data_IF_112029854810
#
_entry.id   IF_112029854810
#
_cell.length_a   1.000
_cell.length_b   1.000
_cell.length_c   1.000
_cell.angle_alpha   90.00
_cell.angle_beta   90.00
_cell.angle_gamma   90.00
#
_symmetry.space_group_name_H-M   'P 1'
#
loop_
_entity.id
_entity.type
_entity.pdbx_description
1 polymer ?
#
# COMPACT_ATOMS: atom_id res chain seq x y z
N UNK A 1 8.30 17.22 -2.43
CA UNK A 1 8.64 17.94 -1.16
C UNK A 1 8.10 19.58 -1.63
N UNK A 2 7.25 20.07 -0.93
CA UNK A 2 7.41 21.41 -1.09
C UNK A 2 7.97 21.75 0.30
N UNK A 3 8.39 22.82 0.63
CA UNK A 3 8.28 23.89 1.89
C UNK A 3 7.51 24.26 3.23
N UNK A 4 7.89 24.71 3.83
CA UNK A 4 6.99 25.37 4.59
C UNK A 4 5.47 26.76 4.44
N UNK A 5 5.83 26.75 3.10
CA UNK A 5 4.79 27.75 2.89
C UNK A 5 4.13 26.85 1.58
N UNK A 6 2.69 27.02 1.40
CA UNK A 6 1.65 26.44 0.03
C UNK A 6 1.68 27.21 -0.84
N UNK A 7 2.70 28.13 -1.29
CA UNK A 7 2.52 28.64 -2.63
C UNK A 7 4.01 28.28 -2.87
N UNK A 8 4.82 27.52 -2.39
CA UNK A 8 5.95 27.32 -2.88
C UNK A 8 5.92 26.18 -3.90
N UNK A 9 6.47 26.09 -4.93
CA UNK A 9 5.99 25.31 -6.45
C UNK A 9 7.05 24.01 -5.65
N UNK A 10 6.42 22.79 -5.04
CA UNK A 10 7.20 21.50 -4.54
C UNK A 10 8.00 20.77 -5.85
N UNK A 11 9.27 20.21 -5.37
CA UNK A 11 10.05 19.07 -6.09
C UNK A 11 9.39 17.63 -6.01
N UNK A 12 9.04 17.21 -7.20
CA UNK A 12 8.89 16.11 -7.29
C UNK A 12 9.97 14.80 -7.32
N UNK A 13 9.37 13.88 -7.06
CA UNK A 13 10.55 12.61 -7.18
C UNK A 13 9.57 10.95 -7.08
N UNK A 14 10.22 10.28 -7.60
CA UNK A 14 9.54 9.25 -7.96
C UNK A 14 10.31 8.39 -6.87
N UNK A 15 8.88 7.34 -6.17
CA UNK A 15 9.03 6.46 -5.28
C UNK A 15 8.55 5.00 -6.13
N UNK A 16 9.29 4.44 -5.87
CA UNK A 16 9.75 2.61 -6.50
C UNK A 16 9.12 1.61 -4.71
N UNK A 17 9.36 0.41 -5.48
CA UNK A 17 9.05 -0.46 -4.23
C UNK A 17 9.80 -0.48 -3.68
N UNK A 18 9.90 -0.53 -2.18
CA UNK A 18 11.44 -0.62 -1.33
C UNK A 18 11.80 0.69 -1.34
N UNK A 19 11.39 2.01 -2.02
CA UNK A 19 12.12 3.51 -1.48
C UNK A 19 11.65 3.52 -0.33
N UNK A 20 12.69 3.88 0.74
CA UNK A 20 12.48 4.72 1.81
C UNK A 20 12.76 6.31 1.91
N UNK A 21 11.97 6.91 2.69
CA UNK A 21 11.75 7.87 2.79
C UNK A 21 12.02 8.64 4.56
N UNK A 22 12.57 9.27 4.89
CA UNK A 22 13.06 9.64 6.35
C UNK A 22 12.67 11.23 5.99
N UNK A 23 11.68 11.98 7.03
CA UNK A 23 11.87 12.98 7.09
C UNK A 23 12.50 13.76 8.56
N UNK A 24 13.31 14.50 8.72
CA UNK A 24 13.58 14.73 9.93
C UNK A 24 13.84 16.57 9.77
N UNK A 25 14.10 16.66 10.61
CA UNK A 25 14.43 18.11 10.94
C UNK A 25 13.58 19.20 10.34
N UNK A 26 13.73 20.53 9.79
CA UNK A 26 12.62 21.25 9.14
C UNK A 26 11.73 20.51 7.75
N UNK A 27 12.43 19.48 7.74
CA UNK A 27 11.60 18.79 6.34
C UNK A 27 10.15 17.93 6.80
N UNK A 28 10.33 17.51 8.34
CA UNK A 28 8.96 17.45 9.34
C UNK A 28 7.64 18.38 9.17
N UNK A 29 8.21 19.63 8.67
CA UNK A 29 7.01 20.53 8.55
C UNK A 29 7.36 21.20 7.48
N UNK A 30 7.83 20.32 6.27
CA UNK A 30 7.54 20.58 4.81
C UNK A 30 6.07 19.94 4.49
N UNK A 31 5.49 20.92 3.96
CA UNK A 31 4.24 20.62 2.46
C UNK A 31 4.54 19.07 1.75
N UNK A 32 3.70 17.92 2.01
CA UNK A 32 3.91 17.03 0.80
C UNK A 32 2.82 16.46 0.34
N UNK A 33 2.95 16.04 -1.01
CA UNK A 33 1.54 14.97 -1.19
C UNK A 33 2.20 13.56 -1.86
N UNK A 34 1.34 13.16 -2.11
CA UNK A 34 1.39 11.86 -3.46
C UNK A 34 -0.02 11.96 -4.36
N UNK A 35 0.30 13.06 -5.63
CA UNK A 35 -0.51 13.39 -5.99
C UNK A 35 -1.15 12.24 -7.21
N UNK A 36 -0.05 10.83 -7.41
CA UNK A 36 -0.31 9.95 -8.52
C UNK A 36 0.27 8.36 -8.09
N UNK A 37 -0.87 7.77 -8.22
CA UNK A 37 -0.18 6.19 -8.32
C UNK A 37 0.27 5.94 -9.55
N UNK A 38 1.51 5.19 -10.17
CA UNK A 38 1.77 5.10 -11.51
C UNK A 38 1.39 3.41 -11.43
N UNK A 39 1.09 2.87 -12.80
CA UNK A 39 0.71 1.78 -12.50
C UNK A 39 1.84 1.08 -13.45
N UNK A 40 3.12 0.65 -12.46
CA UNK A 40 4.03 0.30 -12.68
C UNK A 40 4.93 -0.54 -11.33
N UNK A 41 4.21 -1.05 -10.79
CA UNK A 41 4.37 -1.89 -9.79
C UNK A 41 5.16 -3.54 -10.58
N UNK A 42 6.29 -3.57 -10.02
CA UNK A 42 7.34 -4.87 -10.41
C UNK A 42 6.86 -5.66 -10.50
N UNK A 43 6.83 -6.65 -11.50
CA UNK A 43 7.14 -8.15 -11.85
C UNK A 43 7.53 -9.06 -10.97
N UNK A 44 8.13 -9.11 -9.85
CA UNK A 44 8.47 -9.59 -9.07
C UNK A 44 7.80 -9.92 -7.53
N UNK A 45 7.02 -8.48 -7.73
CA UNK A 45 5.52 -8.13 -6.22
C UNK A 45 4.22 -8.93 -7.10
N UNK A 46 4.23 -9.15 -8.53
CA UNK A 46 2.77 -9.62 -9.01
C UNK A 46 3.19 -10.70 -9.72
N UNK A 47 1.76 -11.83 -10.08
CA UNK A 47 1.61 -12.89 -10.95
C UNK A 47 2.30 -12.36 -12.49
N UNK A 48 2.97 -13.08 -13.60
CA UNK A 48 3.67 -13.28 -14.45
C UNK A 48 2.50 -12.68 -15.33
N UNK A 49 2.11 -12.05 -16.46
CA UNK A 49 0.60 -11.98 -17.07
C UNK A 49 0.50 -13.55 -17.88
N UNK A 50 1.44 -14.41 -18.13
CA UNK A 50 1.32 -15.58 -18.44
C UNK A 50 0.75 -16.46 -17.24
N UNK A 51 1.24 -16.62 -16.44
CA UNK A 51 0.51 -17.53 -15.62
C UNK A 51 -0.77 -17.05 -14.78
N UNK A 52 -1.46 -15.91 -15.25
CA UNK A 52 -2.89 -15.65 -15.01
C UNK A 52 -4.03 -16.44 -15.62
N UNK A 53 -4.80 -17.00 -14.64
CA UNK A 53 -5.92 -17.65 -15.39
C UNK A 53 -6.74 -16.88 -16.48
N UNK A 54 -7.91 -17.10 -17.07
CA UNK A 54 -9.03 -16.44 -17.51
C UNK A 54 -9.41 -15.67 -16.61
N UNK A 55 -10.13 -16.40 -15.56
CA UNK A 55 -10.76 -15.78 -13.81
C UNK A 55 -9.92 -14.66 -13.93
N UNK A 56 -8.50 -14.62 -13.16
CA UNK A 56 -8.05 -13.96 -12.34
C UNK A 56 -7.64 -12.49 -13.63
N UNK A 57 -7.51 -13.00 -15.26
CA UNK A 57 -7.57 -11.65 -16.03
C UNK A 57 -8.59 -10.87 -15.99
N UNK A 58 -10.00 -11.90 -16.27
CA UNK A 58 -11.56 -11.01 -16.33
C UNK A 58 -11.85 -9.85 -14.90
N UNK A 59 -11.55 -10.60 -14.05
CA UNK A 59 -11.06 -10.13 -12.58
C UNK A 59 -10.06 -8.63 -12.51
N UNK A 60 -8.83 -8.87 -13.18
CA UNK A 60 -8.00 -7.53 -13.26
C UNK A 60 -8.86 -6.85 -14.29
N UNK A 61 -9.15 -6.99 -15.59
CA UNK A 61 -9.88 -6.08 -16.74
C UNK A 61 -10.65 -4.80 -16.12
N UNK A 62 -11.32 -5.54 -14.89
CA UNK A 62 -12.11 -4.94 -14.22
C UNK A 62 -12.43 -4.33 -13.29
N UNK A 63 -10.95 -3.87 -12.39
CA UNK A 63 -10.83 -3.54 -11.43
C UNK A 63 -10.84 -4.68 -9.82
N UNK A 64 -11.56 -5.24 -10.04
CA UNK A 64 -12.41 -6.02 -9.35
C UNK A 64 -11.99 -7.04 -8.33
N UNK A 65 -10.81 -6.42 -7.46
CA UNK A 65 -10.29 -7.38 -6.82
C UNK A 65 -11.03 -7.40 -5.01
N UNK A 66 -12.25 -6.29 -5.29
CA UNK A 66 -12.83 -5.95 -4.47
C UNK A 66 -14.87 -5.92 -4.82
N UNK A 67 -15.13 -5.91 -5.81
CA UNK A 67 -16.21 -5.81 -5.80
C UNK A 67 -17.82 -6.57 -4.83
N UNK A 68 -18.69 -5.65 -4.57
CA UNK A 68 -19.94 -6.39 -3.98
C UNK A 68 -19.74 -7.43 -4.74
N UNK A 69 -19.93 -9.34 -4.14
CA UNK A 69 -19.97 -10.04 -5.03
C UNK A 69 -21.21 -9.92 -4.41
N UNK A 70 -22.43 -10.11 -3.84
CA UNK A 70 -23.37 -10.18 -3.40
C UNK A 70 -24.92 -8.97 -4.13
N UNK A 71 -25.60 -9.35 -4.84
CA UNK A 71 -26.69 -8.87 -5.06
C UNK A 71 -27.03 -7.25 -4.28
N UNK A 72 -26.75 -7.36 -2.75
CA UNK A 72 -27.12 -6.55 -2.02
C UNK A 72 -26.59 -5.79 -2.07
N UNK A 73 -24.80 -5.84 -2.31
CA UNK A 73 -23.88 -4.74 -2.25
C UNK A 73 -22.69 -5.35 -0.61
N UNK A 74 -23.10 -6.30 -0.09
CA UNK A 74 -22.09 -6.78 0.90
C UNK A 74 -21.08 -7.12 0.14
N UNK A 75 -19.70 -6.73 1.25
CA UNK A 75 -18.84 -7.83 0.72
C UNK A 75 -18.42 -8.82 1.60
N UNK A 76 -18.05 -9.94 0.31
CA UNK A 76 -17.62 -11.35 0.99
C UNK A 76 -16.28 -10.98 1.48
N UNK A 77 -15.87 -10.83 2.94
CA UNK A 77 -14.27 -10.83 3.30
C UNK A 77 -13.69 -12.05 3.11
N UNK A 78 -13.02 -12.03 2.16
CA UNK A 78 -11.67 -12.94 1.62
C UNK A 78 -11.45 -13.36 2.92
N UNK A 79 -11.54 -15.02 3.33
CA UNK A 79 -10.78 -15.34 4.75
C UNK A 79 -10.06 -16.28 4.41
N UNK A 80 -8.90 -15.38 4.85
CA UNK A 80 -7.17 -15.55 4.26
C UNK A 80 -6.68 -16.79 5.36
N UNK A 81 -7.16 -16.87 6.88
CA UNK A 81 -6.96 -17.55 7.60
C UNK A 81 -7.54 -18.83 7.05
N UNK A 82 -7.97 -19.31 6.11
CA UNK A 82 -8.54 -20.44 5.73
C UNK A 82 -7.49 -20.92 4.54
N UNK A 83 -6.74 -19.89 3.45
CA UNK A 83 -5.92 -20.36 2.73
C UNK A 83 -4.71 -20.60 3.19
N UNK A 84 -4.13 -21.70 2.62
CA UNK A 84 -2.68 -22.35 2.73
C UNK A 84 -2.15 -20.89 2.23
N UNK A 85 -0.60 -21.10 2.78
CA UNK A 85 0.53 -20.01 2.49
C UNK A 85 0.91 -19.59 0.85
N UNK A 86 0.68 -20.49 -0.05
CA UNK A 86 1.04 -20.30 -1.43
C UNK A 86 -0.13 -19.68 -1.87
N UNK A 87 -1.46 -20.34 -1.87
CA UNK A 87 -2.67 -19.22 -2.17
C UNK A 87 -3.01 -18.20 -1.66
N UNK A 88 -2.50 -18.06 0.11
CA UNK A 88 -2.22 -16.15 0.40
C UNK A 88 -1.41 -15.52 -0.08
N UNK A 89 0.07 -16.00 -0.79
CA UNK A 89 1.06 -15.47 -1.16
C UNK A 89 0.40 -14.97 -3.07
N UNK A 90 -0.11 -15.78 -3.33
CA UNK A 90 -0.71 -15.67 -4.87
C UNK A 90 -1.95 -14.41 -4.78
N UNK A 91 -3.07 -14.29 -4.14
CA UNK A 91 -3.65 -13.42 -3.31
C UNK A 91 -3.07 -12.25 -3.04
N UNK A 92 -2.02 -12.20 -2.64
CA UNK A 92 -1.69 -10.63 -2.26
C UNK A 92 -0.84 -10.01 -3.41
N UNK A 93 0.06 -11.31 -4.62
CA UNK A 93 0.56 -11.10 -6.05
C UNK A 93 -0.57 -10.00 -6.29
N UNK A 94 -1.68 -10.74 -6.69
CA UNK A 94 -2.80 -10.61 -7.78
C UNK A 94 -3.34 -9.15 -7.45
N UNK A 95 -3.23 -8.57 -5.90
CA UNK A 95 -3.45 -7.49 -5.51
C UNK A 95 -2.94 -6.29 -5.23
N UNK A 96 -1.25 -6.82 -5.55
CA UNK A 96 -0.07 -5.74 -5.31
C UNK A 96 0.09 -4.99 -6.79
N UNK A 97 -0.81 -5.91 -8.15
CA UNK A 97 -0.80 -4.37 -9.32
C UNK A 97 -0.82 -3.35 -9.43
N UNK A 98 -2.33 -3.11 -8.78
CA UNK A 98 -2.80 -1.70 -8.82
C UNK A 98 -3.09 -1.16 -7.32
N UNK A 99 -1.76 -1.68 -6.27
CA UNK A 99 -2.03 -1.23 -5.05
C UNK A 99 -0.87 -0.61 -4.48
N UNK A 100 -0.70 0.13 -3.99
CA UNK A 100 0.65 0.75 -3.05
C UNK A 100 0.56 1.21 -1.59
N UNK A 101 1.27 0.41 -1.02
CA UNK A 101 1.32 0.24 0.39
C UNK A 101 2.46 1.12 0.80
N UNK A 102 1.73 2.27 1.91
CA UNK A 102 2.77 3.25 2.42
C UNK A 102 2.61 2.53 3.77
N UNK A 103 3.91 2.50 4.81
CA UNK A 103 4.33 1.97 6.04
C UNK A 103 4.65 3.62 6.57
N UNK A 104 4.43 4.14 7.43
CA UNK A 104 4.77 5.33 8.06
C UNK A 104 4.97 4.88 9.49
N UNK A 105 6.37 5.11 9.70
CA UNK A 105 7.02 4.95 11.22
C UNK A 105 7.23 6.19 12.06
N UNK A 106 6.90 6.48 13.14
CA UNK A 106 7.05 7.82 14.21
C UNK A 106 7.30 7.50 15.37
N UNK A 107 8.92 7.92 16.18
CA UNK A 107 8.86 8.20 17.36
C UNK A 107 7.68 9.26 18.01
N UNK A 108 7.06 8.79 18.80
CA UNK A 108 5.88 9.75 19.23
C UNK A 108 6.56 10.37 20.77
N UNK A 109 7.17 8.85 21.22
CA UNK A 109 7.63 9.59 23.00
C UNK A 109 8.99 9.79 22.99
N UNK A 110 9.58 11.12 23.98
CA UNK A 110 11.08 11.38 23.88
C UNK A 110 11.58 10.60 24.65
N UNK A 111 11.62 9.35 25.65
CA UNK A 111 11.96 8.64 26.46
C UNK A 111 11.05 7.37 26.29
N UNK A 112 11.92 6.24 27.02
CA UNK A 112 11.26 5.20 27.15
C UNK A 112 10.05 5.19 28.15
N UNK A 113 8.79 4.59 27.44
CA UNK A 113 7.55 4.84 28.36
C UNK A 113 7.47 3.18 28.97
N UNK A 114 7.97 3.07 29.97
CA UNK A 114 8.10 1.51 30.38
C UNK A 114 6.47 1.09 31.07
N UNK A 115 5.98 2.11 31.18
CA UNK A 115 4.49 2.21 31.49
C UNK A 115 3.34 1.66 30.25
N UNK A 116 4.31 1.94 29.05
CA UNK A 116 2.93 1.41 27.43
C UNK A 116 3.24 0.01 27.74
N UNK A 117 4.16 -1.03 28.46
CA UNK A 117 4.88 -2.22 28.10
C UNK A 117 4.31 -3.28 29.64
N UNK A 118 4.56 -2.02 30.41
CA UNK A 118 3.65 -2.74 31.84
C UNK A 118 2.02 -3.37 31.88
N UNK A 119 2.12 -4.75 32.00
CA UNK A 119 0.58 -5.09 32.10
C UNK A 119 -0.06 -5.23 33.25
N UNK A 120 -0.71 -4.13 33.79
CA UNK A 120 -1.60 -4.74 34.67
C UNK A 120 -2.05 -5.88 35.38
#
# INVERSE_FOLDING_TARGET
>A
MGTQSRDDAPHAFLLRSGDVVMFAGPARLAYHAVPRIFDDCPDYLTVPEAELTDEERRRYAHHVYYHHPMPDGSFVKVDKDAMTEDERERYWRLCMRHMRININVRQVYPENCDFIYDSD
#
